data_IF_979449915798
#
_entry.id   IF_979449915798
#
_cell.length_a   1.000
_cell.length_b   1.000
_cell.length_c   1.000
_cell.angle_alpha   90.00
_cell.angle_beta   90.00
_cell.angle_gamma   90.00
#
_symmetry.space_group_name_H-M   'P 1'
#
loop_
_entity.id
_entity.type
_entity.pdbx_description
1 polymer ?
#
# COMPACT_ATOMS: atom_id res chain seq x y z
N UNK A 1 13.15 -60.64 12.36
CA UNK A 1 12.50 -60.30 12.41
C UNK A 1 12.13 -58.54 11.56
N UNK A 2 11.14 -58.25 10.48
CA UNK A 2 12.09 -57.14 9.70
C UNK A 2 10.94 -56.70 9.98
N UNK A 3 11.19 -54.97 10.74
CA UNK A 3 10.72 -53.89 11.37
C UNK A 3 10.96 -53.38 10.07
N UNK A 4 10.01 -52.46 9.39
CA UNK A 4 9.71 -51.33 8.70
C UNK A 4 10.10 -50.28 9.19
N UNK A 5 11.04 -49.41 8.24
CA UNK A 5 11.31 -48.12 8.95
C UNK A 5 10.48 -46.77 8.49
N UNK A 6 9.25 -46.44 8.67
CA UNK A 6 8.65 -45.24 8.37
C UNK A 6 9.15 -44.06 8.14
N UNK A 7 9.45 -43.83 6.79
CA UNK A 7 10.21 -42.40 6.94
C UNK A 7 9.20 -41.75 6.69
N UNK A 8 9.15 -40.63 8.09
CA UNK A 8 8.48 -39.47 8.10
C UNK A 8 8.81 -38.22 6.84
N UNK A 9 8.42 -38.27 5.87
CA UNK A 9 9.06 -36.86 5.24
C UNK A 9 8.43 -35.64 5.60
N UNK A 10 9.17 -34.84 6.24
CA UNK A 10 9.00 -33.63 6.65
C UNK A 10 9.07 -32.48 5.24
N UNK A 11 8.25 -32.22 4.78
CA UNK A 11 7.50 -31.24 4.05
C UNK A 11 8.28 -29.75 4.33
N UNK A 12 9.18 -29.49 3.51
CA UNK A 12 9.46 -27.47 4.23
C UNK A 12 8.31 -26.83 3.67
N UNK A 13 8.15 -26.44 4.94
CA UNK A 13 7.01 -24.71 4.50
C UNK A 13 7.89 -24.02 3.47
N UNK A 14 7.07 -23.57 2.53
CA UNK A 14 7.36 -22.86 1.39
C UNK A 14 7.45 -21.54 2.37
N UNK A 15 7.65 -20.36 2.26
CA UNK A 15 7.36 -18.68 2.69
C UNK A 15 6.39 -18.31 1.65
N UNK A 16 5.29 -18.29 2.63
CA UNK A 16 3.85 -17.63 2.30
C UNK A 16 4.76 -16.27 1.73
N UNK A 17 4.71 -15.72 0.50
CA UNK A 17 4.63 -14.24 0.36
C UNK A 17 3.55 -13.81 0.01
N UNK A 18 2.80 -12.99 0.71
CA UNK A 18 1.44 -12.45 1.11
C UNK A 18 2.00 -11.68 0.14
N UNK A 19 0.56 -11.51 -0.66
CA UNK A 19 0.77 -10.63 -1.59
C UNK A 19 -0.13 -9.15 -1.12
N UNK A 20 0.92 -8.21 -1.65
CA UNK A 20 0.93 -6.78 -1.03
C UNK A 20 -0.33 -6.45 -1.32
N UNK A 21 -1.16 -6.36 -2.46
CA UNK A 21 -2.34 -6.26 -2.83
C UNK A 21 -3.30 -7.47 -2.40
N UNK A 22 -4.27 -7.22 -2.19
CA UNK A 22 -5.41 -7.58 -1.54
C UNK A 22 -6.98 -7.28 -2.70
N UNK A 23 -7.40 -8.26 -3.40
CA UNK A 23 -8.73 -7.73 -4.21
C UNK A 23 -9.91 -7.66 -3.32
N UNK A 24 -10.31 -6.80 -3.10
CA UNK A 24 -11.26 -5.91 -2.49
C UNK A 24 -12.72 -6.18 -3.42
N UNK A 25 -12.89 -6.62 -4.34
CA UNK A 25 -13.70 -6.79 -5.67
C UNK A 25 -15.11 -6.92 -5.07
N UNK A 26 -15.31 -7.59 -3.72
CA UNK A 26 -16.70 -8.43 -4.16
C UNK A 26 -18.37 -7.10 -4.27
N UNK A 27 -19.36 -8.19 -5.37
CA UNK A 27 -19.99 -7.14 -5.23
C UNK A 27 -19.89 -6.40 -6.58
N UNK A 28 -18.94 -5.65 -7.01
CA UNK A 28 -18.43 -5.15 -8.16
C UNK A 28 -18.65 -5.68 -9.20
N UNK A 29 -18.43 -6.91 -9.54
CA UNK A 29 -18.47 -7.61 -10.41
C UNK A 29 -17.46 -7.60 -11.03
N UNK A 30 -17.06 -7.93 -12.82
CA UNK A 30 -15.99 -7.31 -13.80
C UNK A 30 -16.29 -5.82 -13.77
N UNK A 31 -15.94 -5.14 -13.10
CA UNK A 31 -15.90 -3.73 -14.01
C UNK A 31 -14.76 -3.29 -13.61
N UNK A 32 -14.38 -2.53 -14.19
CA UNK A 32 -12.95 -1.20 -14.64
C UNK A 32 -13.79 -0.31 -13.81
N UNK A 33 -12.23 0.38 -12.90
CA UNK A 33 -12.32 1.05 -11.93
C UNK A 33 -11.79 2.57 -12.30
N UNK A 34 -12.60 3.34 -12.54
CA UNK A 34 -12.00 5.01 -12.85
C UNK A 34 -11.54 5.79 -12.04
N UNK A 35 -12.62 5.56 -10.85
CA UNK A 35 -11.89 6.02 -9.35
C UNK A 35 -12.31 6.15 -8.21
N UNK A 36 -11.88 6.25 -7.40
CA UNK A 36 -12.10 5.84 -5.79
C UNK A 36 -12.20 6.75 -5.15
N UNK A 37 -12.68 6.87 -3.67
CA UNK A 37 -12.60 8.34 -3.12
C UNK A 37 -13.33 7.14 -1.11
N UNK A 38 -12.74 7.89 -0.88
CA UNK A 38 -12.29 7.22 0.57
C UNK A 38 -13.38 8.26 1.92
N UNK A 39 -14.03 7.75 2.77
CA UNK A 39 -14.72 9.06 3.91
C UNK A 39 -15.18 8.07 5.06
N UNK A 40 -13.46 7.66 6.03
CA UNK A 40 -13.73 7.44 6.96
C UNK A 40 -14.04 5.70 6.36
N UNK A 41 -14.90 4.53 6.64
CA UNK A 41 -15.06 2.94 6.61
C UNK A 41 -15.91 3.04 5.08
N UNK A 42 -16.36 4.35 4.37
CA UNK A 42 -16.81 3.97 3.53
C UNK A 42 -15.94 4.10 2.59
N UNK A 43 -16.05 3.53 1.02
CA UNK A 43 -15.73 3.87 -0.31
C UNK A 43 -16.55 4.18 -1.33
N UNK A 44 -16.15 4.77 -2.47
CA UNK A 44 -17.17 4.80 -3.76
C UNK A 44 -15.97 4.56 -4.63
N UNK A 45 -16.50 3.78 -5.82
CA UNK A 45 -16.33 3.63 -6.93
C UNK A 45 -17.06 4.13 -8.03
N UNK A 46 -16.46 5.06 -8.61
CA UNK A 46 -17.03 5.05 -10.30
C UNK A 46 -16.45 4.32 -11.27
N UNK A 47 -17.36 3.71 -11.95
CA UNK A 47 -17.34 2.75 -13.05
C UNK A 47 -17.18 3.12 -13.86
N UNK A 48 -16.23 2.00 -15.15
CA UNK A 48 -16.91 2.14 -16.25
C UNK A 48 -17.75 2.08 -16.98
N UNK A 49 -19.24 2.52 -17.35
CA UNK A 49 -20.53 2.14 -17.75
C UNK A 49 -21.37 1.39 -17.08
N UNK A 50 -21.02 1.47 -15.23
CA UNK A 50 -21.88 0.73 -14.45
C UNK A 50 -22.24 1.38 -13.50
N UNK A 51 -22.08 2.71 -13.74
CA UNK A 51 -22.63 3.48 -12.38
C UNK A 51 -21.91 4.17 -10.85
N UNK A 52 -22.38 4.00 -10.21
CA UNK A 52 -21.55 4.49 -8.98
C UNK A 52 -22.13 3.37 -7.95
N UNK A 53 -20.51 2.63 -6.78
CA UNK A 53 -20.74 1.54 -6.24
C UNK A 53 -19.99 2.44 -4.79
N UNK A 54 -21.09 1.81 -3.73
CA UNK A 54 -20.30 1.91 -2.02
C UNK A 54 -20.11 1.03 -1.36
N UNK A 55 -19.09 0.73 -0.68
CA UNK A 55 -18.65 0.29 0.20
C UNK A 55 -18.61 0.72 1.59
N UNK A 56 -19.27 0.35 2.84
CA UNK A 56 -19.54 0.70 3.76
C UNK A 56 -18.69 -0.40 5.43
N UNK A 57 -17.71 -0.71 4.27
CA UNK A 57 -17.28 -1.38 5.18
C UNK A 57 -15.68 -1.65 4.70
N UNK A 58 -15.06 -0.71 4.15
CA UNK A 58 -13.18 -0.89 4.17
C UNK A 58 -13.35 -2.05 2.36
N UNK A 59 -14.48 -1.85 1.76
CA UNK A 59 -14.53 -2.61 0.45
C UNK A 59 -14.55 -3.87 0.70
N UNK A 60 -14.88 -4.53 1.52
CA UNK A 60 -15.47 -5.89 2.08
C UNK A 60 -16.74 -6.28 1.46
N UNK A 61 -17.71 -5.53 1.27
CA UNK A 61 -18.66 -5.87 0.41
C UNK A 61 -18.84 -4.42 -0.72
N UNK A 62 -19.38 -4.51 -2.24
CA UNK A 62 -19.80 -3.75 -2.24
C UNK A 62 -21.60 -3.43 -2.84
N UNK A 63 -21.99 -2.64 -2.62
CA UNK A 63 -23.67 -1.91 -3.32
C UNK A 63 -23.44 -1.41 -4.73
N UNK A 64 -24.18 -1.44 -5.45
CA UNK A 64 -24.70 -0.15 -6.68
C UNK A 64 -25.65 0.99 -5.99
N UNK A 65 -25.47 1.59 -6.38
CA UNK A 65 -25.91 3.29 -5.63
C UNK A 65 -26.36 4.06 -6.76
N UNK A 66 -26.64 3.43 -8.06
CA UNK A 66 -27.15 4.26 -9.56
C UNK A 66 -26.40 4.75 -10.37
N UNK A 67 -26.74 5.98 -10.94
CA UNK A 67 -26.23 5.63 -12.44
C UNK A 67 -25.64 5.25 -13.15
N UNK A 68 -26.37 3.67 -13.30
CA UNK A 68 -26.55 2.59 -14.31
C UNK A 68 -26.68 3.11 -15.87
N UNK A 69 -25.65 2.26 -16.41
CA UNK A 69 -25.14 2.69 -17.70
C UNK A 69 -24.06 3.81 -18.18
N UNK A 70 -23.71 4.68 -17.29
CA UNK A 70 -23.22 5.84 -16.92
C UNK A 70 -21.50 5.42 -16.71
N UNK A 71 -21.05 5.89 -17.25
CA UNK A 71 -19.32 5.77 -17.26
C UNK A 71 -18.90 6.67 -16.25
N UNK A 72 -18.41 6.56 -15.03
CA UNK A 72 -18.39 7.14 -13.61
C UNK A 72 -16.65 7.82 -14.19
N UNK A 73 -15.90 9.01 -14.27
CA UNK A 73 -14.81 9.42 -14.59
C UNK A 73 -13.85 9.78 -13.27
N UNK A 74 -15.20 10.45 -11.96
CA UNK A 74 -14.47 10.72 -11.07
C UNK A 74 -15.85 10.68 -10.09
N UNK A 75 -15.02 10.38 -8.53
CA UNK A 75 -16.33 10.87 -7.36
C UNK A 75 -15.37 11.18 -6.27
N UNK A 76 -16.55 11.73 -5.75
CA UNK A 76 -15.72 12.56 -3.95
C UNK A 76 -16.70 12.40 -3.19
N UNK A 77 -16.59 12.59 -1.87
CA UNK A 77 -17.21 12.44 -0.14
C UNK A 77 -17.10 14.34 -0.05
N UNK A 78 -17.94 15.17 -0.07
CA UNK A 78 -18.26 16.52 0.39
C UNK A 78 -19.00 16.14 1.76
N UNK A 79 -18.34 15.78 2.50
CA UNK A 79 -19.29 15.18 3.98
C UNK A 79 -20.06 14.15 3.47
N UNK A 80 -21.40 14.48 4.13
CA UNK A 80 -22.74 13.52 3.53
C UNK A 80 -22.86 13.25 1.78
N UNK A 81 -22.79 14.41 1.30
CA UNK A 81 -23.00 14.53 -0.08
C UNK A 81 -22.12 13.70 -1.30
N UNK A 82 -22.21 13.04 -2.30
CA UNK A 82 -21.54 11.94 -2.99
C UNK A 82 -21.77 13.27 -4.25
N UNK A 83 -20.63 13.27 -4.84
CA UNK A 83 -20.32 13.75 -6.19
C UNK A 83 -19.90 12.84 -7.21
N UNK A 84 -20.64 12.61 -8.09
CA UNK A 84 -19.95 11.98 -9.43
C UNK A 84 -20.54 12.62 -10.72
N UNK A 85 -18.69 12.98 -11.26
CA UNK A 85 -18.24 13.47 -12.44
C UNK A 85 -18.14 12.28 -13.73
N UNK A 86 -19.21 12.29 -14.66
CA UNK A 86 -19.30 11.46 -15.54
C UNK A 86 -18.50 11.62 -16.46
N UNK A 87 -18.24 10.81 -17.69
CA UNK A 87 -17.39 10.97 -19.14
C UNK A 87 -18.07 11.21 -19.93
N UNK A 88 -19.40 12.46 -19.62
CA UNK A 88 -20.17 13.21 -20.56
C UNK A 88 -21.72 13.64 -20.36
N UNK A 89 -21.94 13.46 -19.42
CA UNK A 89 -23.49 13.37 -18.38
C UNK A 89 -23.28 15.35 -17.82
N UNK A 90 -22.38 15.34 -17.22
CA UNK A 90 -21.61 16.30 -16.09
C UNK A 90 -21.73 15.55 -14.90
N UNK A 91 -22.30 16.51 -13.82
CA UNK A 91 -21.74 16.30 -12.38
C UNK A 91 -23.69 15.96 -11.93
N UNK A 92 -23.31 14.79 -11.54
CA UNK A 92 -24.33 14.32 -10.59
C UNK A 92 -24.17 14.35 -8.85
N UNK A 93 -25.06 14.15 -8.12
CA UNK A 93 -25.29 14.46 -6.84
C UNK A 93 -26.13 13.96 -6.02
N UNK A 94 -26.14 13.40 -4.82
CA UNK A 94 -27.07 13.05 -3.58
C UNK A 94 -26.26 12.97 -2.28
N UNK A 95 -27.41 13.51 -1.63
CA UNK A 95 -27.38 13.64 -0.17
C UNK A 95 -27.86 12.54 0.54
N UNK A 96 -28.84 11.65 0.06
CA UNK A 96 -28.87 10.51 0.93
C UNK A 96 -28.54 8.84 0.48
N UNK A 97 -26.73 9.22 0.48
CA UNK A 97 -25.96 8.05 -0.48
C UNK A 97 -26.31 7.23 -1.42
N UNK A 98 -27.07 8.14 -2.28
CA UNK A 98 -27.25 7.64 -3.72
C UNK A 98 -28.47 7.08 -3.95
N UNK A 99 -29.33 6.93 -3.37
CA UNK A 99 -30.61 6.74 -3.44
C UNK A 99 -31.60 7.66 -4.16
N UNK A 100 -31.17 9.13 -4.59
CA UNK A 100 -31.81 9.57 -5.33
C UNK A 100 -30.76 10.80 -6.08
N UNK A 101 -30.47 11.30 -7.05
CA UNK A 101 -29.44 11.65 -7.88
C UNK A 101 -30.43 13.24 -8.65
N UNK A 102 -29.58 14.12 -8.40
CA UNK A 102 -30.01 15.49 -9.30
C UNK A 102 -28.39 15.43 -10.19
N UNK A 103 -28.59 16.17 -11.25
CA UNK A 103 -27.67 16.74 -12.18
C UNK A 103 -27.44 18.20 -12.48
N UNK A 104 -26.83 18.77 -11.45
CA UNK A 104 -26.99 20.16 -11.49
C UNK A 104 -26.06 21.12 -12.45
N UNK A 105 -25.31 19.77 -13.18
CA UNK A 105 -23.98 20.65 -14.58
C UNK A 105 -24.19 20.01 -14.96
N UNK A 106 -25.31 19.62 -15.94
CA UNK A 106 -25.63 18.83 -17.10
C UNK A 106 -24.60 18.58 -18.24
N UNK A 107 -24.19 17.73 -18.77
CA UNK A 107 -23.07 17.68 -20.26
C UNK A 107 -22.13 17.79 -19.82
N UNK A 108 -20.82 17.75 -20.45
CA UNK A 108 -19.79 17.61 -20.17
C UNK A 108 -18.66 16.28 -19.61
N UNK A 109 -17.57 16.06 -20.05
CA UNK A 109 -16.53 15.29 -19.15
C UNK A 109 -16.20 15.71 -17.76
N UNK A 110 -16.35 15.00 -17.39
CA UNK A 110 -15.49 15.66 -15.64
C UNK A 110 -14.51 14.68 -15.55
N UNK A 111 -13.38 15.29 -15.13
CA UNK A 111 -12.04 14.27 -15.30
C UNK A 111 -11.82 14.34 -13.64
N UNK A 112 -12.08 15.29 -13.15
CA UNK A 112 -11.55 15.55 -11.62
C UNK A 112 -12.79 16.51 -10.76
N UNK A 113 -12.78 16.32 -9.31
CA UNK A 113 -13.61 16.94 -8.52
C UNK A 113 -12.49 17.22 -7.57
N UNK A 114 -12.27 18.75 -6.99
CA UNK A 114 -11.58 19.18 -5.69
C UNK A 114 -12.26 19.45 -4.67
N UNK A 115 -12.03 19.22 -3.30
CA UNK A 115 -13.30 20.09 -3.06
C UNK A 115 -11.74 21.35 -1.96
N UNK A 116 -12.23 22.12 -1.99
CA UNK A 116 -11.83 23.59 -1.50
C UNK A 116 -12.32 23.88 -0.26
N UNK A 117 -12.09 25.05 0.36
CA UNK A 117 -12.35 25.49 1.87
C UNK A 117 -14.14 26.02 1.56
N UNK A 118 -14.28 27.21 0.48
CA UNK A 118 -15.43 27.45 0.09
C UNK A 118 -15.87 26.91 -1.04
N UNK A 119 -15.01 26.31 -1.97
CA UNK A 119 -15.55 26.18 -3.04
C UNK A 119 -15.27 24.39 -3.48
N UNK A 120 -16.34 24.00 -4.40
CA UNK A 120 -16.11 23.27 -5.10
C UNK A 120 -15.65 23.02 -6.38
N UNK A 121 -14.43 22.31 -7.16
CA UNK A 121 -13.71 22.49 -8.44
C UNK A 121 -14.27 21.14 -9.27
N UNK A 122 -14.61 21.34 -10.48
CA UNK A 122 -14.54 19.91 -10.62
C UNK A 122 -13.73 20.52 -12.52
N UNK A 123 -12.97 19.74 -13.02
CA UNK A 123 -12.37 19.88 -13.84
C UNK A 123 -13.13 19.52 -15.23
N UNK A 124 -12.51 19.51 -16.39
CA UNK A 124 -13.64 19.26 -17.83
C UNK A 124 -13.26 19.59 -18.93
N UNK A 125 -12.86 18.62 -19.99
CA UNK A 125 -12.40 18.66 -20.74
C UNK A 125 -12.45 20.24 -21.59
N UNK A 126 -13.43 20.75 -21.16
CA UNK A 126 -13.65 21.99 -22.04
C UNK A 126 -13.48 23.36 -20.74
N UNK A 127 -12.56 23.16 -19.66
CA UNK A 127 -12.17 24.12 -18.49
C UNK A 127 -13.02 23.99 -17.12
N UNK A 128 -12.40 24.66 -16.20
CA UNK A 128 -12.66 24.71 -15.27
C UNK A 128 -14.32 25.39 -14.33
N UNK A 129 -14.86 23.87 -13.90
CA UNK A 129 -16.11 24.72 -12.82
C UNK A 129 -16.08 24.64 -11.46
N UNK A 130 -16.67 25.69 -11.14
CA UNK A 130 -16.66 25.37 -9.52
C UNK A 130 -18.23 25.57 -9.13
N UNK A 131 -18.43 25.59 -7.73
CA UNK A 131 -19.96 25.45 -6.86
C UNK A 131 -19.36 26.10 -5.60
N UNK A 132 -20.29 27.38 -5.25
CA UNK A 132 -20.13 28.03 -3.74
C UNK A 132 -20.75 27.42 -3.10
N UNK A 133 -21.64 26.64 -3.37
CA UNK A 133 -23.15 26.04 -2.56
C UNK A 133 -23.57 24.66 -2.63
N UNK A 134 -22.26 23.94 -2.14
CA UNK A 134 -22.13 22.12 -2.17
C UNK A 134 -22.49 21.53 -3.46
N UNK A 135 -22.39 22.43 -4.54
CA UNK A 135 -22.46 21.46 -5.78
C UNK A 135 -24.02 21.68 -6.07
N UNK A 136 -24.66 22.12 -5.36
CA UNK A 136 -26.14 22.60 -5.71
C UNK A 136 -26.10 23.68 -7.29
N UNK A 137 -25.47 24.78 -7.79
CA UNK A 137 -25.18 25.39 -8.66
C UNK A 137 -23.37 25.06 -9.45
N UNK A 138 -23.44 25.57 -10.50
CA UNK A 138 -22.28 25.43 -11.02
C UNK A 138 -21.82 26.42 -11.91
N UNK A 139 -20.67 27.17 -11.63
CA UNK A 139 -19.95 28.08 -12.78
C UNK A 139 -19.10 27.87 -13.17
N UNK A 140 -19.17 28.15 -14.42
CA UNK A 140 -18.35 27.63 -15.31
C UNK A 140 -16.91 29.06 -15.70
N UNK A 141 -15.78 28.42 -15.01
CA UNK A 141 -14.18 29.77 -14.64
C UNK A 141 -14.33 30.36 -16.23
N UNK A 142 -14.02 31.67 -16.10
CA UNK A 142 -13.77 32.18 -17.65
C UNK A 142 -12.44 32.61 -18.06
N UNK A 143 -11.77 32.22 -16.91
CA UNK A 143 -10.26 32.27 -16.83
C UNK A 143 -9.53 31.08 -17.09
N UNK A 144 -10.45 29.43 -17.04
CA UNK A 144 -9.74 28.29 -17.24
C UNK A 144 -10.46 27.74 -18.32
N UNK A 145 -10.27 28.05 -19.20
CA UNK A 145 -11.00 27.28 -20.56
C UNK A 145 -9.78 26.29 -20.73
N UNK A 146 -8.52 25.46 -20.67
CA UNK A 146 -8.08 24.47 -21.17
C UNK A 146 -8.35 23.38 -20.74
N UNK A 147 -8.58 22.13 -21.20
CA UNK A 147 -8.53 21.24 -20.40
C UNK A 147 -7.85 20.87 -19.59
N UNK A 148 -8.62 20.33 -18.20
CA UNK A 148 -8.26 20.04 -17.25
C UNK A 148 -8.00 18.63 -16.98
N UNK A 149 -6.75 18.28 -16.56
CA UNK A 149 -6.46 16.95 -16.36
C UNK A 149 -6.45 16.54 -14.29
N UNK A 150 -6.14 17.46 -13.95
CA UNK A 150 -6.41 17.38 -12.30
C UNK A 150 -6.77 18.43 -11.59
N UNK A 151 -6.93 18.44 -10.55
CA UNK A 151 -7.01 19.55 -9.25
C UNK A 151 -6.39 19.48 -8.03
N UNK A 152 -5.83 19.82 -7.03
CA UNK A 152 -5.53 19.58 -5.88
C UNK A 152 -5.88 21.50 -5.14
N UNK A 153 -6.30 21.21 -3.87
CA UNK A 153 -6.71 22.21 -3.15
C UNK A 153 -5.57 22.14 -1.79
N UNK A 154 -5.38 23.39 -1.17
CA UNK A 154 -3.85 23.67 -0.33
C UNK A 154 -4.47 24.84 0.36
N UNK A 155 -4.96 24.75 1.76
CA UNK A 155 -5.90 26.15 2.16
C UNK A 155 -6.74 26.41 0.94
N UNK A 156 -6.40 27.84 0.75
CA UNK A 156 -6.70 28.75 -0.40
C UNK A 156 -6.22 28.71 -2.07
N UNK A 157 -4.78 28.39 -1.47
CA UNK A 157 -4.33 27.34 -3.08
C UNK A 157 -5.23 26.58 -3.65
N UNK A 158 -5.18 27.05 -5.13
CA UNK A 158 -5.91 26.11 -6.28
C UNK A 158 -4.58 25.54 -6.99
N UNK A 159 -4.21 24.50 -7.41
CA UNK A 159 -3.36 24.26 -8.51
C UNK A 159 -4.14 23.04 -9.74
N UNK A 160 -4.27 23.64 -10.91
CA UNK A 160 -5.13 23.02 -11.87
C UNK A 160 -3.97 22.41 -12.72
N UNK A 161 -3.64 21.13 -13.04
CA UNK A 161 -3.09 20.73 -14.06
C UNK A 161 -4.02 20.49 -15.30
N UNK A 162 -3.04 21.46 -16.49
CA UNK A 162 -3.81 21.52 -17.80
C UNK A 162 -3.40 20.57 -18.73
N UNK A 163 -3.80 20.61 -19.96
CA UNK A 163 -3.28 20.25 -21.61
C UNK A 163 -1.73 20.81 -21.84
N UNK A 164 -1.94 22.34 -20.96
CA UNK A 164 -1.07 23.31 -21.56
C UNK A 164 -0.29 24.23 -20.57
N UNK A 165 -0.14 23.36 -19.69
CA UNK A 165 0.39 23.60 -18.34
C UNK A 165 -0.06 23.42 -17.02
N UNK A 166 0.67 23.80 -15.72
CA UNK A 166 0.06 23.94 -14.67
C UNK A 166 -0.58 25.42 -14.63
N UNK A 167 -1.67 25.37 -13.49
CA UNK A 167 -2.35 27.08 -13.07
C UNK A 167 -2.07 26.85 -11.81
N UNK A 168 -1.99 28.13 -11.27
CA UNK A 168 -2.33 28.60 -9.40
C UNK A 168 -2.53 29.59 -9.06
N UNK A 169 -3.87 29.50 -8.66
CA UNK A 169 -4.27 30.43 -8.04
C UNK A 169 -4.05 30.61 -6.52
N UNK A 170 -4.22 31.55 -5.93
CA UNK A 170 -3.82 31.56 -4.48
C UNK A 170 -4.45 32.54 -3.71
N UNK A 171 -5.94 32.67 -4.68
CA UNK A 171 -7.12 33.32 -3.75
C UNK A 171 -8.45 32.32 -4.48
N UNK A 172 -8.24 30.69 -4.29
CA UNK A 172 -9.55 29.71 -4.28
C UNK A 172 -10.05 30.00 -5.53
N UNK A 173 -9.16 30.15 -6.59
CA UNK A 173 -9.82 30.21 -7.57
C UNK A 173 -10.36 31.44 -8.46
N UNK A 174 -10.27 32.91 -7.98
CA UNK A 174 -10.50 33.46 -8.57
C UNK A 174 -9.69 34.19 -9.92
N UNK A 175 -8.50 34.41 -9.43
CA UNK A 175 -7.60 34.83 -10.25
C UNK A 175 -6.60 33.51 -10.64
N UNK A 176 -5.84 33.41 -11.66
CA UNK A 176 -4.88 32.48 -12.25
C UNK A 176 -3.67 33.02 -12.77
N UNK A 177 -2.53 32.17 -12.45
CA UNK A 177 -1.45 32.50 -12.93
C UNK A 177 -0.93 31.07 -13.42
N UNK A 178 -0.18 31.12 -14.76
CA UNK A 178 0.51 30.42 -14.85
C UNK A 178 1.70 29.92 -14.63
N UNK A 179 2.09 28.78 -14.35
CA UNK A 179 3.63 27.89 -13.68
C UNK A 179 4.57 28.23 -14.63
N UNK A 180 5.64 28.65 -14.77
CA UNK A 180 6.69 28.41 -15.67
C UNK A 180 7.69 27.98 -15.58
N UNK A 181 8.65 27.76 -14.18
CA UNK A 181 9.07 27.20 -14.09
C UNK A 181 9.71 26.12 -13.87
N UNK A 182 10.29 25.85 -14.92
CA UNK A 182 11.03 24.08 -15.31
C UNK A 182 10.56 22.91 -15.49
N UNK A 183 9.08 23.14 -16.33
CA UNK A 183 8.03 22.56 -17.04
C UNK A 183 8.87 22.32 -17.90
N UNK A 184 8.44 21.39 -18.95
CA UNK A 184 8.89 20.88 -20.28
C UNK A 184 7.94 21.20 -21.46
N UNK A 185 6.87 21.17 -21.16
CA UNK A 185 5.80 21.64 -21.89
C UNK A 185 5.18 19.65 -22.29
N UNK A 186 3.48 19.78 -22.49
CA UNK A 186 2.73 18.35 -22.75
C UNK A 186 1.37 18.85 -21.80
N UNK A 187 0.83 17.61 -21.92
CA UNK A 187 -0.36 17.13 -20.96
C UNK A 187 -0.01 17.17 -19.81
N UNK A 188 -0.60 17.51 -18.74
CA UNK A 188 -0.13 17.07 -17.34
C UNK A 188 -1.78 16.14 -16.49
N UNK A 189 -1.14 15.27 -16.00
CA UNK A 189 -2.50 14.47 -15.88
C UNK A 189 -2.63 14.15 -14.76
N UNK A 190 -1.34 14.44 -13.64
CA UNK A 190 -1.93 13.94 -12.17
C UNK A 190 -0.81 14.82 -10.98
N UNK A 191 -1.38 15.38 -9.80
CA UNK A 191 -1.14 15.89 -9.30
C UNK A 191 -1.42 15.59 -7.50
N UNK A 192 -0.37 15.41 -6.55
CA UNK A 192 0.05 15.03 -5.85
C UNK A 192 0.63 15.87 -4.68
N UNK A 193 0.43 16.05 -3.39
CA UNK A 193 0.89 17.01 -2.76
C UNK A 193 1.04 15.90 -1.23
N UNK A 194 2.47 15.99 -1.11
CA UNK A 194 3.82 15.24 0.47
C UNK A 194 4.20 16.30 1.24
N UNK A 195 3.30 17.41 2.31
CA UNK A 195 4.24 17.74 2.87
C UNK A 195 4.05 19.58 2.30
N UNK A 196 5.14 19.62 2.34
CA UNK A 196 5.81 21.80 1.23
C UNK A 196 5.98 20.66 -0.04
N UNK A 197 5.85 20.03 -0.76
CA UNK A 197 6.45 19.20 -1.59
C UNK A 197 5.12 18.91 -2.74
N UNK A 198 4.86 19.86 -4.15
CA UNK A 198 3.89 19.10 -5.00
C UNK A 198 4.62 18.19 -6.34
N UNK A 199 4.25 17.27 -6.52
CA UNK A 199 4.13 16.29 -8.05
C UNK A 199 3.71 16.49 -8.92
N UNK A 200 3.84 16.51 -9.97
CA UNK A 200 3.11 16.60 -11.48
C UNK A 200 3.43 15.49 -11.81
N UNK A 201 2.73 15.11 -12.86
CA UNK A 201 2.88 14.12 -14.32
C UNK A 201 2.84 14.31 -15.66
N UNK A 202 3.85 14.37 -16.39
CA UNK A 202 3.31 14.74 -18.14
C UNK A 202 4.09 12.89 -18.82
N UNK A 203 3.33 12.51 -19.15
CA UNK A 203 3.27 11.03 -19.90
C UNK A 203 3.93 10.49 -19.08
N UNK A 204 4.80 9.33 -18.84
CA UNK A 204 5.67 8.70 -17.38
C UNK A 204 6.88 10.13 -16.52
N UNK A 205 6.95 11.40 -17.24
CA UNK A 205 7.46 11.80 -16.49
C UNK A 205 7.22 12.18 -15.02
N UNK A 206 8.08 12.76 -14.14
CA UNK A 206 7.82 13.18 -12.43
C UNK A 206 8.60 14.65 -13.04
N UNK A 207 7.46 16.03 -12.13
CA UNK A 207 8.52 16.88 -11.73
C UNK A 207 7.90 17.25 -10.41
N UNK A 208 8.78 17.84 -9.60
CA UNK A 208 8.60 18.18 -8.31
C UNK A 208 8.74 19.70 -7.84
N UNK A 209 7.86 20.37 -6.95
CA UNK A 209 8.03 22.08 -6.37
C UNK A 209 7.89 21.84 -5.23
N UNK A 210 9.24 22.77 -4.84
CA UNK A 210 9.43 22.45 -3.53
C UNK A 210 8.68 24.33 -2.81
N UNK A 211 7.80 24.65 -3.68
CA UNK A 211 7.59 26.28 -3.66
C UNK A 211 6.25 26.57 -4.28
N UNK A 212 5.35 25.67 -3.54
CA UNK A 212 4.21 26.07 -3.70
C UNK A 212 3.13 25.54 -5.09
N UNK A 213 4.30 25.47 -6.35
CA UNK A 213 4.23 25.24 -7.50
C UNK A 213 4.83 26.42 -8.61
N UNK A 214 5.36 26.83 -8.02
CA UNK A 214 5.50 28.38 -8.34
C UNK A 214 7.25 28.00 -9.58
N UNK A 215 7.26 26.92 -9.03
CA UNK A 215 9.02 26.32 -10.48
C UNK A 215 8.93 24.82 -9.72
N UNK A 216 9.19 24.14 -11.30
CA UNK A 216 9.13 22.65 -10.79
C UNK A 216 10.84 22.09 -11.25
N UNK A 217 11.45 21.11 -10.89
CA UNK A 217 12.29 20.25 -11.22
C UNK A 217 11.94 19.30 -11.79
N UNK A 218 12.56 18.55 -12.49
CA UNK A 218 11.92 17.62 -13.32
C UNK A 218 13.13 16.22 -12.64
N UNK A 219 12.34 15.33 -12.23
CA UNK A 219 12.90 13.69 -11.66
C UNK A 219 13.11 12.60 -12.81
N UNK A 220 13.71 11.73 -12.15
CA UNK A 220 13.40 10.69 -13.08
C UNK A 220 12.46 10.17 -13.73
N UNK A 221 12.29 10.05 -14.65
CA UNK A 221 10.69 9.39 -15.05
C UNK A 221 10.36 8.22 -14.47
N UNK A 222 9.05 7.64 -14.40
CA UNK A 222 8.64 6.22 -14.06
C UNK A 222 8.87 5.79 -15.52
N UNK A 223 9.47 4.29 -15.47
CA UNK A 223 9.16 3.35 -16.66
C UNK A 223 7.81 2.58 -16.85
N UNK A 224 7.19 3.63 -17.34
CA UNK A 224 5.72 3.85 -17.79
C UNK A 224 5.33 4.82 -18.59
N UNK A 225 3.90 4.37 -19.79
CA UNK A 225 4.22 5.44 -21.35
C UNK A 225 3.23 6.48 -19.97
N UNK A 226 2.08 6.47 -19.52
CA UNK A 226 1.43 7.66 -18.64
C UNK A 226 1.34 7.46 -17.15
N UNK A 227 1.27 8.01 -16.51
CA UNK A 227 0.98 8.23 -14.90
C UNK A 227 -0.20 9.23 -15.01
N UNK A 228 -1.29 7.92 -14.46
CA UNK A 228 -3.09 8.59 -14.64
C UNK A 228 -3.12 9.22 -12.89
N UNK A 229 -2.38 8.65 -11.92
CA UNK A 229 -2.77 9.13 -11.06
C UNK A 229 -1.65 9.17 -9.48
N UNK A 230 -1.23 10.18 -8.99
CA UNK A 230 -0.51 10.58 -7.76
C UNK A 230 -0.91 10.70 -6.62
N UNK A 231 0.01 9.55 -5.82
CA UNK A 231 -1.22 9.79 -4.42
C UNK A 231 0.45 10.27 -3.03
N UNK A 232 0.00 10.29 -2.40
CA UNK A 232 1.48 10.73 -1.44
C UNK A 232 0.89 10.42 0.19
N UNK A 233 2.00 9.95 1.37
CA UNK A 233 1.95 9.22 2.49
C UNK A 233 3.07 9.96 3.06
N UNK A 234 2.80 10.77 4.25
CA UNK A 234 4.55 11.32 4.64
C UNK A 234 5.22 11.86 3.64
N UNK A 235 6.73 11.39 3.37
CA UNK A 235 7.44 11.78 2.61
C UNK A 235 7.40 11.10 0.39
N UNK A 236 6.89 10.04 0.76
CA UNK A 236 7.00 8.90 -0.02
C UNK A 236 5.42 9.08 -1.27
N UNK A 237 5.91 9.09 -2.41
CA UNK A 237 4.96 9.05 -3.42
C UNK A 237 4.73 7.95 -4.36
N UNK A 238 3.76 7.41 -4.98
CA UNK A 238 2.95 6.68 -5.44
C UNK A 238 2.98 6.72 -6.51
N UNK A 239 2.59 6.17 -7.55
CA UNK A 239 2.47 6.88 -9.34
C UNK A 239 1.63 5.22 -9.37
N UNK A 240 0.57 5.74 -9.56
CA UNK A 240 -0.54 4.63 -10.70
C UNK A 240 -0.49 4.89 -12.15
N UNK A 241 -0.35 4.32 -12.94
CA UNK A 241 0.40 3.80 -14.34
C UNK A 241 -0.56 3.24 -15.74
N UNK A 242 -0.68 3.70 -16.49
CA UNK A 242 -0.73 2.78 -18.10
C UNK A 242 0.33 1.57 -17.81
N UNK A 243 -0.80 0.49 -17.93
CA UNK A 243 -0.02 -0.89 -18.29
C UNK A 243 1.10 -1.68 -17.42
N UNK A 244 1.88 -0.71 -16.18
CA UNK A 244 2.50 -0.74 -15.80
C UNK A 244 2.40 -0.79 -13.95
N UNK A 245 1.36 -1.42 -13.82
CA UNK A 245 0.73 -0.76 -12.35
C UNK A 245 1.34 0.08 -11.28
N UNK A 246 1.38 0.03 -10.48
CA UNK A 246 1.67 1.23 -9.39
C UNK A 246 3.45 0.77 -9.09
N UNK A 247 3.58 2.01 -8.83
CA UNK A 247 5.10 2.26 -8.31
C UNK A 247 5.50 3.25 -6.95
N UNK A 248 6.48 3.15 -6.03
CA UNK A 248 6.50 3.97 -5.22
C UNK A 248 8.17 3.78 -5.11
N UNK A 249 7.89 5.91 -4.85
CA UNK A 249 9.28 6.31 -4.96
C UNK A 249 9.08 7.09 -2.93
N UNK A 250 10.29 6.84 -2.88
CA UNK A 250 11.10 7.28 -1.04
C UNK A 250 12.03 7.85 -0.71
N UNK A 251 12.56 8.87 -2.32
CA UNK A 251 13.44 9.83 -2.29
C UNK A 251 13.32 10.62 -2.69
N UNK A 252 12.28 11.45 -3.29
CA UNK A 252 11.57 12.64 -3.75
C UNK A 252 11.33 12.77 -5.46
N UNK A 253 10.92 11.10 -5.68
CA UNK A 253 10.96 11.05 -7.17
C UNK A 253 12.32 10.47 -7.94
N UNK A 254 13.30 10.60 -7.36
CA UNK A 254 14.73 10.17 -7.61
C UNK A 254 14.68 8.78 -8.31
N UNK A 255 14.55 8.15 -7.38
CA UNK A 255 13.91 6.57 -7.71
C UNK A 255 12.74 5.99 -7.18
N UNK A 256 12.30 4.81 -8.35
CA UNK A 256 11.13 4.65 -8.52
C UNK A 256 11.47 2.91 -8.23
N UNK A 257 10.71 2.13 -7.71
CA UNK A 257 10.38 0.76 -6.82
C UNK A 257 9.16 0.31 -8.03
N UNK A 258 8.92 -0.69 -8.17
CA UNK A 258 7.89 -1.22 -8.53
C UNK A 258 6.65 -2.18 -7.50
N UNK A 259 5.62 -1.76 -7.05
CA UNK A 259 4.78 -2.28 -6.01
C UNK A 259 3.65 -3.07 -6.76
N UNK A 260 3.82 -4.04 -7.05
CA UNK A 260 2.33 -4.72 -7.99
C UNK A 260 1.99 -6.23 -7.48
N UNK A 261 3.38 -6.35 -5.97
CA UNK A 261 2.46 -8.10 -6.19
C UNK A 261 0.91 -8.07 -5.38
N UNK A 262 0.61 -8.92 -6.20
CA UNK A 262 -1.40 -9.11 -5.58
C UNK A 262 -1.94 -8.75 -6.69
N UNK A 263 -1.30 -7.24 -7.47
CA UNK A 263 -2.15 -6.41 -8.37
C UNK A 263 -2.65 -7.26 -9.63
N UNK A 264 -3.53 -7.46 -10.13
CA UNK A 264 -3.95 -8.08 -11.27
C UNK A 264 -4.18 -7.48 -12.60
N UNK A 265 -4.47 -5.90 -12.01
CA UNK A 265 -5.22 -5.02 -12.77
C UNK A 265 -3.70 -4.25 -13.09
N UNK A 266 -3.49 -4.14 -14.59
CA UNK A 266 -2.10 -3.11 -15.24
C UNK A 266 -2.70 -1.67 -15.07
N UNK A 267 -3.58 -1.13 -15.77
CA UNK A 267 -4.02 0.06 -15.30
C UNK A 267 -4.79 0.76 -14.26
N UNK A 268 -3.78 1.88 -13.62
CA UNK A 268 -4.42 1.90 -12.44
C UNK A 268 -4.56 3.79 -12.72
N UNK A 269 -6.06 3.66 -12.67
CA UNK A 269 -6.69 5.22 -12.81
C UNK A 269 -6.56 5.79 -11.30
N UNK A 270 -6.38 5.42 -10.30
CA UNK A 270 -7.23 5.64 -8.97
C UNK A 270 -6.29 5.27 -7.89
N UNK A 271 -5.08 6.10 -7.26
CA UNK A 271 -4.56 5.80 -5.84
C UNK A 271 -5.99 6.85 -4.74
N UNK A 272 -6.12 5.96 -4.08
CA UNK A 272 -6.73 7.04 -2.48
C UNK A 272 -5.64 6.62 -1.75
N UNK A 273 -5.12 7.16 -0.62
CA UNK A 273 -4.71 6.53 0.71
C UNK A 273 -5.69 7.14 2.23
N UNK A 274 -5.72 6.49 3.01
CA UNK A 274 -6.96 6.68 3.93
C UNK A 274 -6.08 6.29 5.46
N UNK A 275 -6.06 6.55 6.26
CA UNK A 275 -4.96 5.82 7.49
C UNK A 275 -4.02 4.58 7.26
N UNK A 276 -3.92 3.85 7.31
CA UNK A 276 -3.01 3.11 7.05
C UNK A 276 -2.99 2.29 6.11
N UNK A 277 -3.54 2.53 4.91
CA UNK A 277 -4.44 1.68 3.81
C UNK A 277 -4.24 2.53 2.58
N UNK A 278 -3.82 2.09 1.03
CA UNK A 278 -3.82 2.62 -0.26
C UNK A 278 -4.71 2.21 -0.51
N UNK A 279 -5.80 1.98 -1.80
CA UNK A 279 -6.82 1.76 -2.34
C UNK A 279 -6.40 1.65 -3.91
N UNK A 280 -6.32 1.43 -4.86
CA UNK A 280 -5.61 0.98 -6.02
C UNK A 280 -7.35 0.66 -6.84
N UNK A 281 -7.74 1.63 -7.66
CA UNK A 281 -8.85 1.76 -8.97
C UNK A 281 -7.79 1.00 -9.98
N UNK A 282 -8.45 0.04 -10.12
CA UNK A 282 -7.87 -0.73 -11.82
C UNK A 282 -8.85 -1.20 -12.64
N UNK A 283 -8.31 -1.53 -13.91
CA UNK A 283 -9.21 -2.15 -14.89
C UNK A 283 -9.77 -3.82 -14.51
N UNK A 284 -8.60 -3.99 -13.36
CA UNK A 284 -9.19 -5.58 -12.95
C UNK A 284 -10.27 -5.53 -11.13
N UNK A 285 -10.63 -4.16 -11.20
CA UNK A 285 -11.54 -3.69 -9.55
C UNK A 285 -10.59 -2.85 -8.64
N UNK A 286 -11.19 -2.83 -7.65
CA UNK A 286 -10.49 -2.31 -6.72
C UNK A 286 -9.39 -2.97 -5.37
N UNK A 287 -8.22 -3.11 -5.51
CA UNK A 287 -7.34 -3.44 -4.45
C UNK A 287 -7.00 -2.34 -3.12
N UNK A 288 -6.40 -3.30 -2.23
CA UNK A 288 -6.15 -2.64 -0.95
C UNK A 288 -5.22 -3.10 -0.70
N UNK A 289 -3.89 -2.33 -0.25
CA UNK A 289 -2.90 -2.97 0.54
C UNK A 289 -2.72 -2.09 1.85
N UNK A 290 -1.76 -2.51 2.65
CA UNK A 290 -0.98 -1.58 3.65
C UNK A 290 -0.09 -0.87 3.47
N UNK A 291 0.23 0.19 3.78
CA UNK A 291 0.81 1.44 3.90
C UNK A 291 2.68 0.88 4.21
N UNK A 292 2.49 0.17 5.48
CA UNK A 292 3.67 -0.13 6.12
C UNK A 292 4.40 -1.46 5.11
N UNK A 293 3.27 -2.46 4.11
CA UNK A 293 4.24 -3.46 3.46
C UNK A 293 4.70 -2.70 2.07
N UNK A 294 3.97 -1.53 1.61
CA UNK A 294 4.71 -0.54 0.71
C UNK A 294 5.84 -0.24 0.88
N UNK A 295 6.22 0.73 2.25
CA UNK A 295 7.20 1.04 2.66
C UNK A 295 8.45 0.23 3.40
N UNK A 296 8.25 -0.63 3.38
CA UNK A 296 9.07 -1.77 4.33
C UNK A 296 10.18 -2.08 3.21
N UNK A 297 11.37 -1.22 3.83
CA UNK A 297 12.79 -1.86 2.66
C UNK A 297 13.29 -3.24 3.19
N UNK A 298 13.38 -4.35 2.39
CA UNK A 298 14.20 -5.70 2.90
C UNK A 298 13.72 -6.01 4.42
N UNK A 299 12.72 -6.84 4.74
CA UNK A 299 13.01 -7.66 5.92
C UNK A 299 14.53 -8.50 5.55
N UNK A 300 15.59 -8.52 6.19
CA UNK A 300 16.24 -9.31 6.07
C UNK A 300 16.10 -10.43 6.65
N UNK A 301 15.29 -11.35 6.81
CA UNK A 301 14.89 -13.02 7.46
C UNK A 301 16.39 -12.63 7.82
N UNK A 302 17.36 -12.72 8.86
CA UNK A 302 18.56 -13.76 9.25
C UNK A 302 17.72 -15.04 9.04
N UNK A 303 18.71 -15.58 8.45
CA UNK A 303 19.15 -17.06 8.22
C UNK A 303 19.62 -17.19 9.64
N UNK A 304 19.38 -17.13 10.37
CA UNK A 304 19.46 -18.04 12.03
C UNK A 304 19.88 -19.53 11.54
N UNK A 305 21.20 -19.82 10.91
CA UNK A 305 21.62 -21.40 10.02
C UNK A 305 20.85 -21.72 11.45
N UNK A 306 19.98 -22.93 11.28
CA UNK A 306 20.19 -24.05 12.29
C UNK A 306 20.77 -24.35 13.09
N UNK A 307 21.45 -23.68 14.33
CA UNK A 307 22.57 -24.80 14.90
C UNK A 307 21.35 -25.93 15.69
N UNK A 308 21.60 -27.17 15.35
CA UNK A 308 21.09 -28.28 15.52
C UNK A 308 22.17 -28.98 15.93
N UNK A 309 21.23 -29.41 17.72
CA UNK A 309 22.11 -30.51 18.28
C UNK A 309 20.96 -31.33 19.16
N UNK A 310 22.28 -32.67 19.05
CA UNK A 310 21.77 -33.94 19.26
C UNK A 310 21.92 -34.77 20.34
N UNK A 311 20.93 -35.29 21.15
CA UNK A 311 20.99 -35.62 22.85
C UNK A 311 21.14 -37.24 22.50
N UNK A 312 22.48 -37.71 22.69
CA UNK A 312 22.04 -39.25 22.96
C UNK A 312 22.83 -39.81 24.34
N UNK A 313 22.50 -41.08 24.32
CA UNK A 313 21.21 -41.40 24.54
C UNK A 313 19.65 -40.67 24.37
N UNK A 314 18.94 -41.00 24.16
CA UNK A 314 17.66 -40.63 24.36
C UNK A 314 16.56 -41.53 24.30
N UNK A 315 15.89 -42.54 24.86
CA UNK A 315 16.26 -41.98 26.39
C UNK A 315 17.00 -42.67 27.11
N UNK A 316 17.62 -41.55 28.00
CA UNK A 316 19.05 -41.90 29.01
C UNK A 316 19.03 -42.36 30.38
N UNK A 317 19.66 -42.62 30.90
CA UNK A 317 19.55 -43.61 32.28
C UNK A 317 20.99 -42.77 32.89
N UNK A 318 22.00 -42.76 32.39
CA UNK A 318 22.85 -42.30 33.76
C UNK A 318 23.96 -41.30 32.95
N UNK A 319 24.23 -40.62 31.70
CA UNK A 319 24.49 -39.77 31.15
C UNK A 319 23.62 -39.55 29.86
N UNK A 320 23.88 -38.66 29.08
CA UNK A 320 23.57 -38.10 27.78
C UNK A 320 25.04 -37.46 27.11
N UNK A 321 25.41 -37.71 25.98
CA UNK A 321 26.47 -36.94 25.26
C UNK A 321 25.57 -35.66 24.30
N UNK A 322 26.21 -34.28 23.91
CA UNK A 322 25.78 -33.48 23.21
C UNK A 322 26.77 -33.47 22.03
N UNK A 323 25.82 -33.73 20.88
CA UNK A 323 26.83 -33.33 19.55
C UNK A 323 26.44 -32.11 18.72
N UNK A 324 26.47 -31.08 18.67
CA UNK A 324 26.45 -29.55 17.88
C UNK A 324 26.84 -30.58 16.52
N UNK A 325 26.28 -29.91 15.45
CA UNK A 325 26.96 -30.49 13.95
C UNK A 325 26.94 -28.83 13.79
N UNK A 326 27.86 -28.27 13.56
CA UNK A 326 28.22 -27.33 12.61
C UNK A 326 29.05 -27.31 11.77
N UNK A 327 29.31 -26.72 10.41
CA UNK A 327 30.08 -26.53 9.21
C UNK A 327 30.97 -25.21 9.33
N UNK A 328 31.09 -23.96 10.69
CA UNK A 328 31.07 -23.10 10.81
C UNK A 328 31.91 -22.66 11.88
N UNK A 329 33.35 -22.68 12.51
CA UNK A 329 34.04 -23.14 13.41
C UNK A 329 33.87 -21.87 14.46
N UNK A 330 32.54 -20.73 14.43
CA UNK A 330 32.17 -19.54 15.04
C UNK A 330 31.16 -19.61 15.93
N UNK A 331 30.21 -20.88 16.66
CA UNK A 331 30.17 -21.04 17.41
C UNK A 331 30.14 -20.97 18.82
N UNK A 332 31.40 -21.14 18.76
CA UNK A 332 32.62 -20.98 20.17
C UNK A 332 32.88 -19.58 21.11
N UNK A 333 32.02 -18.36 20.06
CA UNK A 333 32.15 -17.35 20.48
C UNK A 333 31.02 -16.99 22.40
N UNK A 334 29.76 -17.99 22.03
CA UNK A 334 28.95 -18.13 23.39
C UNK A 334 29.30 -19.15 23.82
N UNK A 335 30.34 -18.17 24.94
CA UNK A 335 30.19 -19.26 26.50
C UNK A 335 28.93 -18.93 27.45
N UNK A 336 28.48 -19.56 27.30
CA UNK A 336 26.76 -19.62 27.54
C UNK A 336 26.50 -20.97 28.00
N UNK A 337 26.28 -20.79 29.42
CA UNK A 337 26.54 -22.22 30.37
C UNK A 337 25.12 -22.82 30.15
N UNK A 338 25.48 -24.28 29.75
CA UNK A 338 24.22 -25.33 29.32
C UNK A 338 23.49 -25.93 30.84
N UNK A 339 21.85 -25.05 30.35
CA UNK A 339 20.84 -25.35 31.56
C UNK A 339 20.27 -26.40 31.63
N UNK A 340 19.75 -27.37 32.56
CA UNK A 340 18.75 -28.44 32.23
C UNK A 340 17.73 -27.56 33.00
N UNK A 341 16.48 -28.30 32.36
CA UNK A 341 14.88 -27.81 32.92
C UNK A 341 14.06 -28.77 33.32
N UNK A 342 13.27 -28.87 34.82
CA UNK A 342 11.76 -29.91 34.07
C UNK A 342 10.76 -29.35 33.67
N UNK A 343 9.70 -30.20 33.56
CA UNK A 343 8.60 -29.86 33.31
C UNK A 343 7.87 -28.84 33.78
N UNK A 344 8.40 -28.04 34.86
CA UNK A 344 7.70 -26.70 35.76
C UNK A 344 8.43 -25.83 34.95
N UNK A 345 9.60 -25.79 34.15
CA UNK A 345 10.37 -24.43 34.19
C UNK A 345 11.70 -24.45 35.12
N UNK A 346 11.45 -25.39 36.40
CA UNK A 346 12.86 -25.34 37.44
C UNK A 346 13.95 -25.38 36.67
N UNK A 347 15.41 -24.97 36.91
CA UNK A 347 16.51 -25.14 36.29
C UNK A 347 16.94 -26.25 37.31
N UNK A 348 17.11 -27.40 37.41
CA UNK A 348 17.95 -28.51 37.66
C UNK A 348 19.41 -28.97 37.80
N UNK A 349 19.77 -28.01 36.85
CA UNK A 349 21.46 -28.18 36.21
C UNK A 349 21.74 -27.00 35.64
N UNK A 350 23.42 -26.89 35.72
CA UNK A 350 24.16 -25.95 34.97
C UNK A 350 25.39 -26.44 34.76
N UNK A 351 25.81 -26.85 33.17
CA UNK A 351 26.68 -26.92 32.97
C UNK A 351 28.12 -26.34 31.87
N UNK A 352 28.93 -26.14 32.65
CA UNK A 352 30.11 -25.34 32.04
C UNK A 352 30.36 -26.01 30.79
N UNK A 353 30.08 -25.51 29.38
CA UNK A 353 30.94 -26.01 28.31
C UNK A 353 32.42 -25.29 27.91
N UNK A 354 33.65 -25.85 27.28
CA UNK A 354 34.38 -25.67 27.16
C UNK A 354 34.61 -25.97 25.92
N UNK A 355 34.55 -24.36 25.17
CA UNK A 355 34.69 -24.08 24.21
C UNK A 355 35.29 -23.98 23.35
N UNK A 356 36.62 -25.18 23.24
CA UNK A 356 38.12 -24.75 22.39
C UNK A 356 38.23 -26.76 22.03
N UNK A 357 37.27 -27.87 22.27
CA UNK A 357 37.83 -28.97 21.53
C UNK A 357 36.58 -30.03 21.13
N UNK A 358 36.82 -31.00 19.96
CA UNK A 358 35.58 -30.93 19.16
C UNK A 358 34.28 -32.05 20.14
N UNK A 359 33.11 -30.75 20.06
CA UNK A 359 31.80 -31.73 19.38
C UNK A 359 31.05 -32.97 19.88
N UNK A 360 31.72 -33.55 21.11
CA UNK A 360 30.75 -34.36 21.94
C UNK A 360 30.97 -33.98 23.54
N UNK A 361 30.10 -33.46 24.18
CA UNK A 361 29.89 -33.38 25.42
C UNK A 361 29.15 -34.47 26.44
N UNK A 362 29.75 -35.26 27.31
CA UNK A 362 28.78 -36.14 27.63
C UNK A 362 28.21 -35.62 29.35
N UNK A 363 27.58 -35.38 29.78
CA UNK A 363 26.73 -34.58 30.71
C UNK A 363 26.24 -36.26 31.99
N UNK A 364 26.67 -36.11 33.31
CA UNK A 364 26.45 -37.47 33.88
C UNK A 364 24.51 -36.30 34.70
N UNK A 365 23.79 -37.36 34.69
CA UNK A 365 22.00 -37.04 34.52
C UNK A 365 22.00 -38.41 35.57
N UNK A 366 22.68 -39.16 36.64
CA UNK A 366 22.13 -40.21 37.25
C UNK A 366 21.75 -39.82 38.44
N UNK A 367 21.71 -38.88 38.53
CA UNK A 367 21.02 -38.08 39.98
C UNK A 367 19.93 -37.48 39.47
N UNK A 368 19.28 -37.10 38.59
CA UNK A 368 17.85 -36.72 38.27
C UNK A 368 17.24 -37.75 38.47
N UNK A 369 15.84 -37.27 38.79
CA UNK A 369 14.65 -38.38 38.76
C UNK A 369 14.39 -38.87 37.34
N UNK A 370 13.72 -39.47 37.00
CA UNK A 370 13.47 -40.53 35.92
C UNK A 370 12.23 -39.03 35.88
N UNK A 371 11.97 -38.74 34.15
CA UNK A 371 11.30 -37.54 33.27
C UNK A 371 11.59 -37.30 32.48
N UNK A 372 11.30 -36.02 32.18
CA UNK A 372 11.28 -35.52 30.74
C UNK A 372 11.91 -34.27 31.08
N UNK A 373 13.45 -33.61 30.69
CA UNK A 373 13.81 -32.87 30.69
C UNK A 373 14.11 -31.86 29.97
N UNK A 374 14.67 -30.42 29.39
CA UNK A 374 14.62 -29.71 28.75
C UNK A 374 16.00 -28.81 29.04
N UNK A 375 17.25 -29.02 27.81
CA UNK A 375 18.38 -28.68 28.10
C UNK A 375 18.40 -27.07 26.86
N UNK A 376 19.14 -26.02 27.61
CA UNK A 376 18.99 -24.87 27.50
C UNK A 376 20.44 -24.49 26.92
N UNK A 377 21.35 -24.18 25.25
CA UNK A 377 22.43 -23.51 25.13
C UNK A 377 22.47 -21.92 24.34
N UNK A 378 22.43 -20.97 25.16
CA UNK A 378 22.21 -20.02 24.05
C UNK A 378 20.24 -19.28 24.21
N UNK A 379 20.08 -19.67 22.97
CA UNK A 379 19.02 -19.56 22.39
C UNK A 379 18.62 -20.88 22.16
N UNK A 380 19.43 -21.83 22.10
CA UNK A 380 18.51 -23.33 21.70
C UNK A 380 18.28 -23.98 22.33
N UNK A 381 16.98 -25.01 21.86
CA UNK A 381 16.44 -25.94 23.40
C UNK A 381 16.07 -27.56 22.51
N UNK A 382 16.74 -28.38 23.36
CA UNK A 382 16.30 -29.67 23.05
C UNK A 382 15.85 -30.12 24.18
N UNK A 383 14.69 -31.48 24.19
CA UNK A 383 14.42 -32.47 25.11
C UNK A 383 15.05 -33.53 25.08
N UNK A 384 15.30 -34.50 26.37
CA UNK A 384 15.22 -35.76 26.53
C UNK A 384 14.44 -36.10 27.65
N UNK A 385 14.44 -37.67 28.10
CA UNK A 385 13.96 -38.54 28.07
C UNK A 385 14.56 -39.07 29.64
N UNK A 386 14.74 -38.75 30.81
CA UNK A 386 15.54 -39.09 31.68
C UNK A 386 14.59 -41.20 32.32
N UNK A 387 15.31 -42.24 31.99
CA UNK A 387 14.52 -43.30 32.67
C UNK A 387 14.66 -43.51 33.98
#
# INVERSE_FOLDING_TARGET
>A
MNKIIYLLLLVFLTSTSFAQWVNISNGLGAARIYSVAVNGNNLLAGTEGKGVYLSKDLGNNWESIGLSSLSIGCVAFNGNTILAGTEGSGIFISSDNGKNWNNPLPFDMISCIALGNSKIFAGSFNGLYFSTDNGTNWTKSNKMNSSIGNIITIGNTVIASTAVGIYISTDNGDNWDKSSGGLDGGEYYALAKSDNKIYTSSGGKIFLSIDNGDNWTKKNDVKADVIFTLASYGNNVFAGTFRENVFLSTDNGNNWVKKDNGLTGRTVKSLVISGENIFAGTDAGVFRAKLSDMTATDVTENQDKEINFFISPNPAIDFIDISIINNDYNFLNYCSPLQIYNTLGERVMTVWVHCNEPLLQRIDISHLPAGLYFIHIGSLTAMFVKM
#
